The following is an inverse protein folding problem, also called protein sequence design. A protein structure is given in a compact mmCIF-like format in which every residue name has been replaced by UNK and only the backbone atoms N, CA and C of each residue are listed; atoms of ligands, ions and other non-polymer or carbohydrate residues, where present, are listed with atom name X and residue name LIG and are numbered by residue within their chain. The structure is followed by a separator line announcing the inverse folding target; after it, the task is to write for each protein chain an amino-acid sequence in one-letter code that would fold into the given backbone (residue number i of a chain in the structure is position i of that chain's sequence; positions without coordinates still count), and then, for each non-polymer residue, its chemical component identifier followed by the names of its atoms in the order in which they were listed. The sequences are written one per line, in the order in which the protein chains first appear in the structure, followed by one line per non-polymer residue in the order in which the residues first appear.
data_IF_264393991418
#
_entry.id   IF_264393991418
#
_cell.length_a   1.000
_cell.length_b   1.000
_cell.length_c   1.000
_cell.angle_alpha   90.00
_cell.angle_beta   90.00
_cell.angle_gamma   90.00
#
_symmetry.space_group_name_H-M   'P 1'
#
loop_
_entity.id
_entity.type
_entity.pdbx_description
1 polymer ?
#
# COMPACT_ATOMS: atom_id res chain seq x y z
N UNK A 1 66.50 23.68 -29.14
CA UNK A 1 64.77 23.96 -28.13
C UNK A 1 63.88 22.74 -27.77
N UNK A 2 64.20 21.70 -28.68
CA UNK A 2 63.41 20.59 -28.60
C UNK A 2 63.23 19.46 -27.43
N UNK A 3 64.38 19.64 -26.28
CA UNK A 3 65.02 18.61 -25.52
C UNK A 3 64.39 19.36 -24.34
N UNK A 4 64.40 20.72 -24.36
CA UNK A 4 64.06 20.98 -22.78
C UNK A 4 62.68 21.37 -22.35
N UNK A 5 61.57 21.25 -23.39
CA UNK A 5 60.89 21.00 -22.87
C UNK A 5 60.00 19.81 -22.32
N UNK A 6 60.64 18.55 -23.11
CA UNK A 6 60.59 17.26 -22.85
C UNK A 6 60.59 17.34 -20.75
N UNK A 7 61.58 17.80 -20.28
CA UNK A 7 61.98 17.83 -19.16
C UNK A 7 61.27 18.46 -17.75
N UNK A 8 60.42 19.69 -18.15
CA UNK A 8 59.62 20.92 -17.66
C UNK A 8 58.23 19.59 -17.09
N UNK A 9 57.75 18.15 -18.06
CA UNK A 9 56.56 18.17 -18.27
C UNK A 9 56.62 16.64 -17.37
N UNK A 10 58.16 16.20 -17.12
CA UNK A 10 58.28 14.65 -15.62
C UNK A 10 58.54 15.63 -14.74
N UNK A 11 58.90 16.28 -14.45
CA UNK A 11 58.32 16.95 -12.73
C UNK A 11 57.06 17.75 -12.27
N UNK A 12 56.57 18.11 -13.41
CA UNK A 12 54.52 18.27 -12.83
C UNK A 12 54.19 16.87 -12.66
N UNK A 13 54.09 15.66 -13.05
CA UNK A 13 53.76 14.59 -12.70
C UNK A 13 54.12 13.78 -11.50
N UNK A 14 55.37 14.64 -10.65
CA UNK A 14 55.51 13.91 -9.80
C UNK A 14 55.43 14.09 -8.29
N UNK A 15 54.24 15.27 -8.67
CA UNK A 15 54.05 16.28 -7.48
C UNK A 15 52.44 15.70 -7.22
N UNK A 16 51.90 15.29 -8.37
CA UNK A 16 50.15 15.21 -8.31
C UNK A 16 50.13 13.77 -7.19
N UNK A 17 50.69 13.06 -6.99
CA UNK A 17 50.86 11.82 -5.95
C UNK A 17 51.10 11.69 -4.69
N UNK A 18 50.86 13.00 -3.62
CA UNK A 18 50.88 13.15 -2.65
C UNK A 18 49.74 13.86 -1.85
N UNK A 19 48.56 14.22 -2.77
CA UNK A 19 47.26 14.31 -2.27
C UNK A 19 46.09 13.49 -2.29
N UNK A 20 46.63 12.17 -1.95
CA UNK A 20 45.77 11.27 -1.31
C UNK A 20 46.05 11.90 -0.02
N UNK A 21 45.04 12.07 0.53
CA UNK A 21 44.85 12.35 2.30
C UNK A 21 44.32 11.62 2.34
N UNK A 22 43.66 10.31 3.16
CA UNK A 22 42.51 9.63 3.33
C UNK A 22 41.54 10.45 4.29
N UNK A 23 40.94 10.79 3.36
CA UNK A 23 39.15 10.84 3.27
C UNK A 23 38.94 9.00 3.93
N UNK A 24 38.27 9.00 4.95
CA UNK A 24 37.55 7.90 4.98
C UNK A 24 36.54 8.11 4.19
N UNK A 25 36.38 7.24 3.16
CA UNK A 25 35.19 7.34 2.18
C UNK A 25 33.86 6.46 3.82
N UNK A 26 33.18 7.51 4.38
CA UNK A 26 32.22 6.70 5.34
C UNK A 26 31.16 6.22 4.02
N UNK A 27 31.08 4.44 4.77
CA UNK A 27 30.13 3.87 3.96
C UNK A 27 29.22 4.29 3.77
N UNK A 28 28.00 4.56 2.83
CA UNK A 28 26.83 5.04 2.67
C UNK A 28 25.50 4.50 3.97
N UNK A 29 25.13 5.42 4.98
CA UNK A 29 24.41 5.17 5.93
C UNK A 29 23.49 4.17 5.36
N UNK A 30 23.11 3.12 6.00
CA UNK A 30 21.88 2.23 5.40
C UNK A 30 20.58 3.13 5.66
N UNK A 31 19.65 2.49 5.49
CA UNK A 31 18.46 3.35 5.20
C UNK A 31 17.87 2.98 6.97
N UNK A 32 17.93 2.58 7.97
CA UNK A 32 17.92 2.25 9.51
C UNK A 32 18.78 3.52 9.98
N UNK A 33 20.14 3.28 9.72
CA UNK A 33 20.78 4.61 10.21
C UNK A 33 20.15 6.01 10.27
N UNK A 34 19.79 5.99 9.19
CA UNK A 34 18.60 7.40 9.03
C UNK A 34 17.94 7.66 9.60
N UNK A 35 17.26 5.97 9.38
CA UNK A 35 15.39 6.70 10.29
C UNK A 35 16.25 6.92 11.96
N UNK A 36 16.77 6.03 12.45
CA UNK A 36 17.33 6.13 13.81
C UNK A 36 18.08 7.66 13.83
N UNK A 37 18.67 8.23 13.27
CA UNK A 37 19.55 9.61 13.19
C UNK A 37 18.44 10.69 12.92
N UNK A 38 17.33 10.56 12.05
CA UNK A 38 16.00 11.69 11.66
C UNK A 38 14.92 10.97 12.99
N UNK A 39 14.96 10.58 13.57
CA UNK A 39 14.15 10.09 14.73
C UNK A 39 12.61 9.73 14.66
N UNK A 40 12.47 9.25 13.18
CA UNK A 40 11.14 8.77 12.64
C UNK A 40 10.91 7.83 11.55
N UNK A 41 10.39 7.02 11.49
CA UNK A 41 9.80 6.81 10.12
C UNK A 41 8.66 6.68 9.43
N UNK A 42 8.41 6.28 8.34
CA UNK A 42 8.13 7.34 7.34
C UNK A 42 6.70 6.43 6.54
N UNK A 43 5.36 6.19 6.49
CA UNK A 43 4.33 5.03 6.00
C UNK A 43 3.23 5.33 4.87
N UNK A 44 3.23 5.22 3.84
CA UNK A 44 2.00 5.57 3.09
C UNK A 44 0.83 4.72 3.33
N UNK A 45 -0.60 5.56 3.40
CA UNK A 45 -1.42 5.50 3.75
C UNK A 45 -2.22 5.75 2.76
N UNK A 46 -3.75 5.02 1.73
CA UNK A 46 -4.62 5.27 1.37
C UNK A 46 -5.92 5.49 2.00
N UNK A 47 -6.33 6.08 2.68
CA UNK A 47 -7.59 6.03 3.88
C UNK A 47 -8.49 6.25 3.21
N UNK A 48 -8.79 5.28 2.61
CA UNK A 48 -10.51 5.04 1.68
C UNK A 48 -11.06 3.81 1.87
N UNK A 49 -10.58 3.14 2.89
CA UNK A 49 -10.78 1.82 3.03
C UNK A 49 -10.79 1.40 4.76
N UNK A 50 -12.06 1.96 5.46
CA UNK A 50 -12.41 1.52 6.83
C UNK A 50 -12.77 0.19 6.86
N UNK A 51 -12.35 -0.58 7.91
CA UNK A 51 -11.65 -0.13 9.14
C UNK A 51 -10.12 -0.12 8.93
N UNK A 52 -9.56 -0.78 7.97
CA UNK A 52 -7.96 -0.60 7.82
C UNK A 52 -7.59 0.57 7.63
N UNK A 53 -8.13 1.60 7.05
CA UNK A 53 -7.10 2.87 6.79
C UNK A 53 -8.51 4.18 6.42
N UNK A 54 -8.56 4.68 7.14
CA UNK A 54 -9.76 6.13 7.05
C UNK A 54 -8.94 6.63 7.70
N UNK A 55 -10.17 8.41 7.03
CA UNK A 55 -9.59 9.79 7.62
C UNK A 55 -10.88 9.80 8.60
N UNK A 56 -10.81 10.60 10.22
CA UNK A 56 -11.58 11.46 10.73
C UNK A 56 -12.01 12.59 9.76
N UNK A 57 -13.62 12.51 9.24
CA UNK A 57 -14.41 13.60 8.42
C UNK A 57 -13.64 15.33 9.26
N UNK A 58 -13.95 14.84 10.92
CA UNK A 58 -14.09 15.81 11.41
C UNK A 58 -12.89 16.36 11.63
N UNK A 59 -11.68 15.79 11.88
CA UNK A 59 -10.52 16.30 12.73
C UNK A 59 -9.10 16.00 11.48
N UNK A 60 -9.24 15.00 10.85
CA UNK A 60 -8.38 15.00 9.20
C UNK A 60 -7.28 14.27 9.91
N UNK A 61 -7.43 13.21 10.70
CA UNK A 61 -6.68 11.99 11.28
C UNK A 61 -7.22 10.86 10.79
N UNK A 62 -5.77 10.53 10.21
CA UNK A 62 -5.74 8.77 9.26
C UNK A 62 -5.80 8.08 10.83
N UNK A 63 -6.59 7.09 10.39
CA UNK A 63 -6.42 6.19 12.07
C UNK A 63 -7.25 4.65 10.83
N UNK A 64 -7.25 3.71 11.57
CA UNK A 64 -7.63 2.34 11.32
C UNK A 64 -6.66 1.18 12.12
N UNK A 65 -7.03 0.07 11.67
CA UNK A 65 -6.50 -1.35 12.01
C UNK A 65 -4.88 -0.84 11.34
N UNK A 66 -4.07 -0.68 10.09
CA UNK A 66 -3.13 -0.95 9.53
C UNK A 66 -2.11 0.53 9.92
N UNK A 67 -3.28 1.85 10.60
CA UNK A 67 -2.06 2.67 11.48
C UNK A 67 -1.95 2.03 12.61
N UNK A 68 -2.19 0.98 13.13
CA UNK A 68 -2.36 0.58 14.69
C UNK A 68 -0.90 -0.62 14.44
N UNK A 69 -1.04 -0.97 13.25
CA UNK A 69 0.12 -1.74 12.90
C UNK A 69 1.66 -0.95 12.65
N UNK A 70 1.51 -0.04 11.38
CA UNK A 70 2.57 0.75 11.24
C UNK A 70 3.07 1.88 13.02
N UNK A 71 2.11 2.19 14.14
CA UNK A 71 2.51 2.69 15.46
C UNK A 71 3.25 1.65 16.23
N UNK A 72 2.87 0.18 15.76
CA UNK A 72 3.43 -0.84 16.49
C UNK A 72 4.82 -0.75 16.25
N UNK A 73 5.40 -0.74 14.86
CA UNK A 73 6.61 -0.91 13.42
C UNK A 73 7.71 0.31 14.30
N UNK A 74 7.18 1.70 14.45
CA UNK A 74 7.90 2.28 15.15
C UNK A 74 7.91 2.43 16.93
N UNK A 75 7.46 1.64 16.77
CA UNK A 75 7.55 1.28 18.51
C UNK A 75 8.89 0.40 18.77
N UNK A 76 8.72 -1.11 17.87
CA UNK A 76 9.25 -1.90 17.79
C UNK A 76 10.88 -1.49 17.68
N UNK A 77 11.01 -0.70 16.57
CA UNK A 77 12.44 -0.22 16.23
C UNK A 77 12.99 0.78 17.42
N UNK A 78 12.08 1.63 17.84
CA UNK A 78 12.31 2.28 19.29
C UNK A 78 12.91 1.54 20.17
N UNK A 79 11.98 0.48 21.16
CA UNK A 79 12.55 -0.68 21.52
C UNK A 79 13.99 -1.33 21.24
N UNK A 80 13.75 -1.80 20.05
CA UNK A 80 15.09 -2.56 19.56
C UNK A 80 16.53 -1.56 19.49
N UNK A 81 16.92 -0.55 19.08
CA UNK A 81 17.38 0.26 19.17
C UNK A 81 17.74 0.94 20.58
N UNK A 82 16.85 1.06 21.39
CA UNK A 82 17.20 2.24 22.50
C UNK A 82 16.99 3.73 21.92
N UNK A 83 16.34 3.85 21.15
CA UNK A 83 16.00 5.49 20.64
C UNK A 83 14.98 5.45 20.13
N UNK A 84 14.57 6.82 20.58
CA UNK A 84 12.88 7.46 19.85
C UNK A 84 12.81 7.25 18.19
N UNK A 85 11.73 6.47 17.55
CA UNK A 85 11.45 6.93 16.57
C UNK A 85 9.92 6.93 16.42
N UNK A 86 9.60 8.07 16.13
CA UNK A 86 7.79 8.87 15.79
C UNK A 86 7.74 8.03 14.23
N UNK A 87 6.12 7.55 14.39
CA UNK A 87 5.69 7.25 12.77
C UNK A 87 5.18 8.78 12.12
N UNK A 88 5.84 8.69 11.06
CA UNK A 88 5.07 9.78 10.18
C UNK A 88 4.03 9.31 8.60
N UNK A 89 2.78 9.42 9.24
CA UNK A 89 2.02 9.16 7.61
C UNK A 89 2.28 9.85 6.96
N UNK A 90 2.19 9.40 5.35
CA UNK A 90 2.09 10.23 4.22
C UNK A 90 0.91 9.68 3.66
N UNK A 91 -0.19 10.51 4.02
CA UNK A 91 -1.68 9.97 2.55
C UNK A 91 -1.35 10.68 1.31
N UNK A 92 -1.77 9.22 1.02
CA UNK A 92 -1.81 9.72 -0.84
C UNK A 92 -2.72 8.49 -1.23
N UNK A 93 -2.99 8.43 -2.77
CA UNK A 93 -3.62 7.80 -3.24
C UNK A 93 -3.23 5.89 -3.45
N UNK A 94 -3.73 5.23 -3.43
CA UNK A 94 -3.07 3.62 -3.26
C UNK A 94 -2.45 3.54 -4.35
N UNK A 95 -2.18 4.07 -5.05
CA UNK A 95 -1.46 3.51 -6.56
C UNK A 95 -0.08 4.27 -6.13
N UNK A 96 -0.45 6.08 -5.79
CA UNK A 96 0.81 6.49 -5.22
C UNK A 96 1.96 5.95 -3.89
N UNK A 97 0.69 5.73 -3.16
CA UNK A 97 1.19 4.70 -1.68
C UNK A 97 2.52 3.73 -2.22
N UNK A 98 2.09 2.91 -3.53
CA UNK A 98 2.85 1.85 -4.43
C UNK A 98 4.40 2.32 -4.79
N UNK A 99 3.80 3.54 -5.64
CA UNK A 99 5.30 4.43 -6.41
C UNK A 99 5.95 5.06 -4.99
N UNK A 100 5.63 5.27 -4.31
CA UNK A 100 6.19 6.40 -3.34
C UNK A 100 7.16 5.63 -2.64
N UNK A 101 6.69 3.88 -2.08
CA UNK A 101 7.68 2.80 -1.67
C UNK A 101 9.14 2.70 -3.02
N UNK A 102 8.32 2.45 -4.07
CA UNK A 102 9.03 2.23 -5.18
C UNK A 102 10.52 2.82 -5.66
N UNK A 103 9.97 4.59 -4.90
CA UNK A 103 11.19 5.24 -5.31
C UNK A 103 12.05 5.65 -3.83
N UNK A 104 11.60 5.03 -2.82
CA UNK A 104 12.22 5.40 -1.59
C UNK A 104 11.49 6.98 -0.87
N UNK A 105 10.44 7.23 -1.21
CA UNK A 105 9.91 8.69 -0.80
C UNK A 105 9.17 8.39 0.72
N UNK A 106 8.89 7.12 0.62
CA UNK A 106 8.32 6.86 2.10
C UNK A 106 9.13 5.54 2.50
N UNK A 107 9.51 5.32 3.58
CA UNK A 107 10.19 3.74 4.09
C UNK A 107 9.09 2.26 3.81
N UNK A 108 7.89 2.57 4.13
CA UNK A 108 7.22 1.52 3.73
C UNK A 108 5.74 2.22 3.75
N UNK A 109 4.70 1.07 3.17
CA UNK A 109 3.41 0.90 3.18
C UNK A 109 2.50 0.28 3.89
N UNK A 110 1.44 0.34 4.09
CA UNK A 110 0.25 -0.55 4.65
C UNK A 110 -0.82 -0.17 4.56
N UNK A 111 -1.89 -0.75 3.36
CA UNK A 111 -3.07 -0.82 2.46
C UNK A 111 -3.43 -2.30 2.08
N UNK A 112 -3.64 -3.14 3.10
CA UNK A 112 -3.80 -4.15 2.98
C UNK A 112 -3.67 -5.23 1.98
N UNK A 113 -2.67 -5.18 1.33
CA UNK A 113 -1.83 -5.51 0.01
C UNK A 113 -1.56 -6.88 0.22
N UNK A 114 -2.36 -7.84 -0.50
CA UNK A 114 -2.07 -8.79 -1.29
C UNK A 114 -0.78 -8.93 -1.77
N UNK A 115 -0.62 -10.52 -1.45
CA UNK A 115 0.69 -10.52 -1.63
C UNK A 115 0.80 -11.68 -3.51
N UNK A 116 0.65 -10.76 -3.81
CA UNK A 116 1.11 -11.05 -5.74
C UNK A 116 1.88 -11.65 -6.33
N UNK A 117 1.82 -12.33 -7.65
CA UNK A 117 3.47 -12.47 -7.90
C UNK A 117 4.01 -10.94 -9.11
N UNK A 118 3.20 -9.91 -9.15
CA UNK A 118 3.73 -8.80 -9.53
C UNK A 118 4.30 -7.85 -8.28
N UNK A 119 3.78 -8.22 -6.85
CA UNK A 119 4.05 -7.42 -6.01
C UNK A 119 5.94 -8.11 -5.50
N UNK A 120 5.30 -9.46 -5.81
CA UNK A 120 6.68 -10.07 -5.26
C UNK A 120 7.87 -9.77 -6.12
N UNK A 121 7.73 -9.21 -7.56
CA UNK A 121 8.57 -9.24 -8.26
C UNK A 121 9.38 -7.58 -7.97
N UNK A 122 8.65 -7.02 -7.38
CA UNK A 122 8.53 -5.35 -7.32
C UNK A 122 9.05 -4.80 -6.10
N UNK A 123 8.59 -5.39 -4.84
CA UNK A 123 8.44 -5.00 -3.39
C UNK A 123 9.21 -6.23 -2.62
N UNK A 124 9.77 -5.88 -0.75
CA UNK A 124 9.70 -6.89 -0.39
C UNK A 124 8.16 -7.06 0.19
N UNK A 125 7.92 -8.15 0.84
CA UNK A 125 6.57 -8.02 1.15
C UNK A 125 6.44 -8.78 3.01
N UNK A 126 6.90 -7.69 3.95
CA UNK A 126 6.94 -7.95 4.99
C UNK A 126 5.27 -8.68 5.25
N UNK A 127 5.30 -9.79 6.12
CA UNK A 127 3.98 -10.36 7.17
C UNK A 127 3.91 -11.81 6.62
N UNK A 128 2.97 -12.05 6.69
CA UNK A 128 1.36 -11.33 7.02
C UNK A 128 1.22 -10.77 8.12
N UNK A 129 0.22 -9.52 7.82
CA UNK A 129 0.05 -8.90 9.44
C UNK A 129 -1.70 -9.10 9.17
N UNK A 130 -2.36 -8.32 10.04
CA UNK A 130 -3.67 -8.04 10.40
C UNK A 130 -4.37 -9.66 10.07
N UNK A 131 -4.11 -10.84 10.67
CA UNK A 131 -4.99 -11.98 10.38
C UNK A 131 -6.71 -11.77 11.44
N UNK A 132 -7.47 -11.89 10.63
CA UNK A 132 -8.45 -12.12 11.28
C UNK A 132 -8.39 -13.50 11.85
N UNK A 133 -9.04 -13.75 12.99
CA UNK A 133 -9.12 -15.54 13.45
C UNK A 133 -10.89 -15.46 13.83
N UNK A 134 -11.93 -14.41 13.40
CA UNK A 134 -13.04 -14.47 13.20
C UNK A 134 -13.90 -15.21 11.97
N UNK A 135 -14.80 -15.96 11.73
CA UNK A 135 -15.02 -15.64 10.18
C UNK A 135 -15.37 -14.57 9.33
N UNK A 136 -14.41 -14.70 8.15
CA UNK A 136 -14.58 -13.60 7.21
C UNK A 136 -15.69 -14.01 6.09
N UNK A 137 -16.98 -13.52 5.49
CA UNK A 137 -17.32 -13.16 4.64
C UNK A 137 -17.31 -12.23 3.52
N UNK A 138 -15.89 -11.82 3.17
CA UNK A 138 -15.16 -11.22 2.85
C UNK A 138 -14.83 -11.66 1.42
N UNK A 139 -15.78 -11.18 -0.03
CA UNK A 139 -15.14 -11.26 -1.24
C UNK A 139 -15.44 -10.07 -1.81
N UNK A 140 -14.21 -10.21 -3.26
CA UNK A 140 -14.55 -9.27 -4.38
C UNK A 140 -15.34 -9.35 -5.44
N UNK A 141 -16.29 -8.40 -5.60
CA UNK A 141 -17.51 -8.43 -6.88
C UNK A 141 -17.18 -7.21 -7.43
N UNK A 142 -18.28 -6.99 -8.51
CA UNK A 142 -18.63 -5.18 -8.76
C UNK A 142 -19.67 -4.76 -8.20
N UNK A 143 -19.07 -3.61 -7.85
CA UNK A 143 -20.46 -3.08 -7.55
C UNK A 143 -21.27 -2.16 -8.59
N UNK A 144 -22.51 -2.01 -8.84
CA UNK A 144 -23.20 -1.76 -10.09
C UNK A 144 -24.31 -1.58 -9.87
N UNK A 145 -25.13 -0.69 -10.87
CA UNK A 145 -26.60 0.07 -10.39
C UNK A 145 -27.62 -1.58 -10.16
N UNK A 146 -28.63 -1.19 -9.68
CA UNK A 146 -29.37 -1.57 -9.01
C UNK A 146 -30.74 -2.28 -10.24
N UNK A 147 -30.37 -4.07 -10.47
CA UNK A 147 -31.18 -4.53 -11.27
C UNK A 147 -29.60 -4.64 -12.68
N UNK A 148 -28.51 -4.36 -12.60
CA UNK A 148 -27.18 -4.93 -13.00
C UNK A 148 -27.09 -5.98 -13.12
N UNK A 149 -27.65 -7.18 -13.82
CA UNK A 149 -27.15 -8.96 -13.56
C UNK A 149 -25.82 -9.11 -14.23
N UNK A 150 -24.54 -9.23 -13.27
CA UNK A 150 -24.01 -9.51 -13.79
C UNK A 150 -23.02 -10.86 -12.72
N UNK A 151 -23.77 -12.36 -13.37
CA UNK A 151 -23.57 -13.50 -12.90
C UNK A 151 -22.54 -14.19 -13.34
N UNK A 152 -21.82 -14.19 -14.68
CA UNK A 152 -20.87 -14.61 -14.70
C UNK A 152 -19.84 -13.93 -15.39
N UNK A 153 -18.68 -14.56 -15.83
CA UNK A 153 -17.83 -13.24 -16.19
C UNK A 153 -17.81 -12.70 -17.90
N UNK A 154 -18.47 -13.51 -18.17
CA UNK A 154 -19.62 -13.15 -19.79
C UNK A 154 -20.26 -11.77 -19.60
N UNK A 155 -20.88 -11.72 -18.67
CA UNK A 155 -21.69 -10.22 -18.79
C UNK A 155 -20.85 -9.26 -18.50
N UNK A 156 -19.67 -9.44 -18.00
CA UNK A 156 -18.88 -8.19 -18.34
C UNK A 156 -18.30 -7.91 -19.27
N UNK A 157 -18.58 -8.75 -20.72
CA UNK A 157 -18.39 -7.83 -22.00
C UNK A 157 -18.43 -6.85 -22.42
N UNK A 158 -17.46 -5.92 -22.94
CA UNK A 158 -17.47 -4.28 -23.52
C UNK A 158 -18.63 -3.72 -22.64
N UNK A 159 -18.39 -3.57 -21.07
CA UNK A 159 -18.93 -2.39 -20.15
C UNK A 159 -17.81 -1.89 -19.92
N UNK A 160 -17.72 -1.09 -19.47
CA UNK A 160 -16.86 -0.12 -18.41
C UNK A 160 -16.85 -0.36 -17.00
N UNK A 161 -15.62 -0.55 -16.81
CA UNK A 161 -15.12 -1.25 -15.75
C UNK A 161 -14.64 -0.16 -14.82
N UNK A 162 -14.69 0.54 -13.69
CA UNK A 162 -13.78 1.05 -12.51
C UNK A 162 -13.00 0.30 -11.80
N UNK A 163 -11.69 0.52 -11.66
CA UNK A 163 -10.88 -0.41 -10.86
C UNK A 163 -9.38 1.06 -10.47
N UNK A 164 -9.47 1.14 -8.90
CA UNK A 164 -8.02 1.29 -8.89
C UNK A 164 -6.94 0.51 -9.18
N UNK A 165 -5.80 1.78 -9.73
CA UNK A 165 -4.41 1.35 -10.46
C UNK A 165 -3.61 0.39 -9.72
N UNK A 166 -3.11 -0.41 -9.87
CA UNK A 166 -2.05 -1.79 -9.27
C UNK A 166 -3.02 -2.62 -8.15
N UNK A 167 -4.41 -2.45 -8.38
CA UNK A 167 -5.48 -3.17 -7.11
C UNK A 167 -5.23 -4.37 -7.18
N UNK A 168 -5.60 -5.21 -6.34
CA UNK A 168 -5.84 -6.64 -6.58
C UNK A 168 -7.10 -7.00 -7.20
N UNK A 169 -8.38 -5.72 -7.23
CA UNK A 169 -9.20 -6.10 -8.06
C UNK A 169 -8.77 -5.85 -9.58
N UNK A 170 -7.79 -5.05 -10.14
CA UNK A 170 -7.67 -4.80 -11.27
C UNK A 170 -7.07 -6.20 -11.59
N UNK A 171 -5.96 -7.03 -10.47
CA UNK A 171 -5.56 -7.99 -11.23
C UNK A 171 -6.60 -9.31 -11.59
N UNK A 172 -7.75 -9.59 -10.63
CA UNK A 172 -8.55 -9.78 -10.76
C UNK A 172 -9.65 -10.12 -11.82
N UNK A 173 -9.23 -8.89 -12.36
CA UNK A 173 -10.62 -8.40 -13.38
C UNK A 173 -9.65 -8.91 -14.40
N UNK A 174 -8.02 -8.74 -14.69
CA UNK A 174 -7.81 -9.29 -15.60
C UNK A 174 -7.49 -10.96 -16.19
N UNK A 175 -7.51 -11.16 -14.76
CA UNK A 175 -7.15 -12.54 -14.70
C UNK A 175 -8.30 -13.63 -15.06
N UNK A 176 -9.61 -13.23 -14.46
CA UNK A 176 -10.55 -14.14 -14.74
C UNK A 176 -11.83 -13.33 -15.68
N UNK A 177 -11.44 -12.28 -16.39
CA UNK A 177 -12.80 -11.95 -17.28
C UNK A 177 -12.17 -12.55 -18.41
N UNK A 178 -13.33 -12.14 -19.73
CA UNK A 178 -12.79 -13.04 -21.20
C UNK A 178 -12.01 -11.77 -21.93
N UNK A 179 -10.57 -12.21 -22.61
CA UNK A 179 -9.68 -11.41 -23.41
C UNK A 179 -10.08 -11.02 -24.16
N UNK A 180 -10.86 -12.07 -24.75
CA UNK A 180 -11.42 -11.44 -26.56
C UNK A 180 -12.57 -10.07 -26.39
N UNK A 181 -13.25 -9.91 -25.21
CA UNK A 181 -13.95 -8.59 -25.49
C UNK A 181 -14.14 -8.18 -23.76
N UNK A 182 -12.59 -7.87 -23.85
CA UNK A 182 -12.34 -7.73 -22.39
C UNK A 182 -12.83 -6.14 -21.93
N UNK A 183 -13.07 -5.86 -20.63
CA UNK A 183 -14.19 -4.76 -20.58
C UNK A 183 -13.19 -3.61 -20.68
N UNK A 184 -13.29 -2.03 -21.24
CA UNK A 184 -12.59 -1.03 -20.75
C UNK A 184 -12.54 -0.64 -19.54
N UNK A 185 -11.38 -0.61 -19.05
CA UNK A 185 -10.83 -1.03 -17.33
C UNK A 185 -10.71 1.24 -17.51
N UNK A 186 -11.02 1.77 -16.91
CA UNK A 186 -10.70 3.03 -16.16
C UNK A 186 -10.15 3.19 -14.86
N UNK A 187 -9.15 3.72 -14.77
CA UNK A 187 -8.75 3.65 -13.62
C UNK A 187 -9.29 5.23 -12.43
N UNK A 188 -9.60 4.95 -11.29
CA UNK A 188 -9.52 5.61 -10.32
C UNK A 188 -8.70 6.05 -8.59
N UNK A 189 -8.78 6.70 -8.59
CA UNK A 189 -7.70 7.05 -7.33
C UNK A 189 -8.54 6.57 -6.31
N UNK A 190 -9.89 6.85 -5.64
CA UNK A 190 -10.51 5.95 -4.79
C UNK A 190 -11.75 5.10 -4.90
N UNK A 191 -12.25 4.76 -4.13
CA UNK A 191 -13.46 3.77 -4.48
C UNK A 191 -14.74 4.79 -4.47
N UNK A 192 -14.88 5.44 -3.98
CA UNK A 192 -16.10 6.75 -3.54
C UNK A 192 -16.32 7.45 -4.67
N UNK A 193 -14.71 7.82 -5.86
CA UNK A 193 -15.54 8.18 -6.88
C UNK A 193 -15.80 7.06 -7.67
N UNK A 194 -15.31 6.18 -7.64
CA UNK A 194 -15.83 4.93 -8.37
C UNK A 194 -17.22 4.70 -8.24
N UNK A 195 -18.25 4.48 -7.18
CA UNK A 195 -19.26 4.30 -7.03
C UNK A 195 -19.87 5.32 -7.51
N UNK A 196 -19.89 6.58 -7.32
CA UNK A 196 -20.39 7.95 -8.07
C UNK A 196 -20.34 7.86 -9.37
N UNK A 197 -19.30 7.29 -9.96
CA UNK A 197 -19.59 7.16 -11.58
C UNK A 197 -20.72 5.81 -11.94
N UNK A 198 -20.19 4.74 -11.02
CA UNK A 198 -21.33 3.80 -11.21
C UNK A 198 -22.83 4.88 -10.93
N UNK A 199 -23.22 4.86 -9.83
CA UNK A 199 -24.78 6.00 -9.62
C UNK A 199 -24.79 6.57 -10.88
N UNK A 200 -23.58 7.49 -11.04
CA UNK A 200 -24.34 8.57 -12.25
C UNK A 200 -24.13 8.00 -13.49
N UNK A 201 -23.94 6.73 -14.20
CA UNK A 201 -23.74 5.68 -14.75
C UNK A 201 -22.60 6.11 -16.02
N UNK A 202 -21.56 6.83 -15.66
CA UNK A 202 -20.14 6.94 -16.08
C UNK A 202 -19.41 6.02 -16.33
N UNK A 203 -19.71 4.88 -15.69
CA UNK A 203 -19.51 3.46 -15.28
C UNK A 203 -20.56 2.44 -15.45
N UNK A 204 -20.27 1.39 -16.12
CA UNK A 204 -21.19 -0.25 -15.83
C UNK A 204 -21.19 -0.09 -14.15
N UNK A 205 -19.68 -0.43 -13.89
CA UNK A 205 -19.52 -1.07 -12.78
C UNK A 205 -18.09 -0.56 -12.16
N UNK A 206 -17.91 -0.61 -10.83
CA UNK A 206 -16.21 -0.56 -9.80
C UNK A 206 -16.11 -1.73 -9.24
N UNK A 207 -15.27 -2.79 -9.71
CA UNK A 207 -14.69 -3.68 -8.32
C UNK A 207 -14.07 -3.93 -7.44
N UNK A 208 -14.69 -4.04 -6.30
CA UNK A 208 -14.35 -4.06 -4.60
C UNK A 208 -14.79 -4.92 -4.04
N UNK A 209 -14.33 -4.70 -2.43
CA UNK A 209 -14.55 -5.85 -1.81
C UNK A 209 -15.82 -5.06 -1.32
N UNK A 210 -17.57 -6.95 -0.53
CA UNK A 210 -18.57 -6.42 -0.43
C UNK A 210 -18.71 -5.62 1.10
N UNK A 211 -17.50 -5.24 1.77
CA UNK A 211 -17.56 -4.94 2.32
C UNK A 211 -16.94 -3.25 2.73
N UNK A 212 -16.06 -2.85 1.14
CA UNK A 212 -16.12 -1.10 0.80
C UNK A 212 -17.38 -0.78 -0.18
N UNK A 213 -18.38 -1.66 -0.34
CA UNK A 213 -19.46 -1.76 -1.10
C UNK A 213 -20.78 -1.59 0.34
N UNK A 214 -20.45 -2.00 1.10
CA UNK A 214 -21.71 -1.71 1.87
C UNK A 214 -22.11 -0.31 2.59
N UNK A 215 -21.34 0.94 2.64
CA UNK A 215 -21.31 2.07 2.85
C UNK A 215 -21.41 2.75 1.90
N UNK A 216 -21.26 2.46 0.77
CA UNK A 216 -21.26 2.89 -0.65
C UNK A 216 -23.30 2.67 -1.29
N UNK A 217 -23.21 1.04 -1.00
CA UNK A 217 -24.55 1.17 -1.13
C UNK A 217 -25.98 1.92 -0.06
N UNK A 218 -25.33 1.88 1.11
CA UNK A 218 -26.36 2.50 2.01
C UNK A 218 -26.38 3.55 1.82
N UNK A 219 -25.48 4.43 1.28
CA UNK A 219 -26.08 6.01 1.14
C UNK A 219 -26.12 6.21 -0.16
N UNK A 220 -26.51 5.58 -1.15
CA UNK A 220 -27.09 5.26 -2.86
C UNK A 220 -27.76 4.23 -2.98
N UNK A 221 -29.09 4.32 -3.02
CA UNK A 221 -30.32 3.58 -3.10
C UNK A 221 -30.36 2.83 -4.28
N UNK A 222 -29.87 3.24 -5.38
CA UNK A 222 -29.27 2.47 -6.69
C UNK A 222 -28.65 1.84 -6.68
N UNK A 223 -27.50 1.30 -5.49
CA UNK A 223 -26.18 1.09 -6.13
C UNK A 223 -26.55 -0.81 -5.76
N UNK A 224 -26.27 -1.98 -5.93
CA UNK A 224 -25.82 -3.20 -5.14
C UNK A 224 -24.36 -3.43 -5.85
N UNK A 225 -24.55 -4.89 -5.28
CA UNK A 225 -23.58 -5.92 -5.71
C UNK A 225 -23.81 -6.81 -6.54
N UNK A 226 -23.13 -6.87 -7.42
CA UNK A 226 -23.11 -8.07 -8.10
C UNK A 226 -23.30 -9.47 -7.48
N UNK A 227 -23.98 -10.29 -8.37
CA UNK A 227 -24.02 -11.99 -8.09
C UNK A 227 -22.40 -12.68 -8.40
N UNK A 228 -21.96 -12.21 -9.22
CA UNK A 228 -20.55 -12.88 -9.83
C UNK A 228 -19.38 -12.36 -8.69
N UNK A 229 -18.51 -13.11 -7.99
CA UNK A 229 -17.70 -13.21 -7.20
C UNK A 229 -16.38 -13.56 -7.89
N UNK A 230 -14.98 -12.53 -7.68
CA UNK A 230 -14.19 -12.68 -8.28
C UNK A 230 -13.43 -13.89 -7.35
N UNK A 231 -12.93 -15.22 -7.72
CA UNK A 231 -12.17 -16.05 -6.92
C UNK A 231 -10.43 -15.32 -6.55
N UNK A 232 -10.78 -15.12 -5.07
CA UNK A 232 -9.45 -14.83 -4.26
C UNK A 232 -9.54 -15.78 -3.35
N UNK A 233 -8.03 -16.31 -2.83
CA UNK A 233 -7.42 -17.00 -1.25
C UNK A 233 -5.94 -15.80 -1.17
N UNK A 234 -6.10 -15.76 0.00
CA UNK A 234 -5.40 -14.95 0.75
C UNK A 234 -4.82 -15.73 2.17
N UNK A 235 -3.45 -15.29 2.39
CA UNK A 235 -3.02 -15.56 3.76
C UNK A 235 -2.95 -14.57 5.00
N UNK A 236 -3.22 -13.45 4.11
CA UNK A 236 -3.01 -12.41 4.98
C UNK A 236 -3.33 -11.56 4.19
N UNK A 237 -2.74 -10.21 4.71
CA UNK A 237 -2.28 -8.88 4.50
C UNK A 237 -0.97 -8.46 4.56
N UNK A 238 -0.31 -7.99 3.38
CA UNK A 238 1.47 -7.43 3.90
C UNK A 238 1.67 -6.03 3.71
N UNK A 239 3.28 -6.10 4.30
CA UNK A 239 3.52 -4.41 4.15
C UNK A 239 4.20 -4.56 2.87
N UNK A 240 4.47 -3.01 1.86
CA UNK A 240 5.53 -2.73 1.11
C UNK A 240 6.61 -2.21 1.23
N UNK A 241 7.92 -2.99 0.67
CA UNK A 241 9.06 -2.13 1.15
C UNK A 241 9.58 -2.42 -0.12
N UNK A 242 10.31 -1.40 -0.33
CA UNK A 242 11.37 -1.16 -1.52
C UNK A 242 11.98 -2.47 -1.64
N UNK A 243 12.45 -2.79 -3.11
CA UNK A 243 12.82 -4.06 -2.97
C UNK A 243 14.54 -3.80 -2.87
N UNK A 244 15.08 -3.18 -2.92
CA UNK A 244 16.61 -3.17 -2.48
C UNK A 244 17.01 -2.56 -1.43
N UNK A 245 15.79 -2.65 -0.19
CA UNK A 245 15.95 -1.97 1.13
C UNK A 245 15.58 -3.24 1.97
N UNK A 246 16.64 -4.34 1.69
CA UNK A 246 16.33 -5.75 2.17
C UNK A 246 16.73 -5.80 3.88
N UNK A 247 17.77 -5.00 4.10
CA UNK A 247 18.02 -4.71 6.05
C UNK A 247 15.89 -4.13 6.80
N UNK A 248 15.92 -3.04 6.00
CA UNK A 248 14.74 -2.83 6.50
C UNK A 248 13.53 -3.56 6.10
N UNK A 249 13.05 -4.63 5.05
CA UNK A 249 11.67 -5.34 4.80
C UNK A 249 12.50 -6.29 6.17
N UNK A 250 13.23 -7.24 6.16
CA UNK A 250 13.64 -7.53 7.38
C UNK A 250 13.04 -7.17 8.96
N UNK A 251 13.88 -5.87 9.45
CA UNK A 251 13.22 -5.21 10.15
C UNK A 251 11.45 -5.27 10.38
N UNK A 252 10.80 -4.63 9.10
CA UNK A 252 9.55 -4.67 8.85
C UNK A 252 8.95 -5.76 9.75
N UNK A 253 9.27 -6.98 9.04
CA UNK A 253 8.83 -8.17 9.16
C UNK A 253 8.59 -8.91 10.41
N UNK A 254 10.33 -8.90 11.19
CA UNK A 254 10.27 -8.65 11.88
C UNK A 254 9.49 -8.21 13.84
N UNK A 255 8.98 -6.96 13.50
CA UNK A 255 8.33 -6.08 13.69
C UNK A 255 6.43 -6.81 13.67
N UNK A 256 6.40 -6.92 12.40
CA UNK A 256 4.64 -7.06 11.95
C UNK A 256 4.68 -8.65 12.77
N UNK A 257 5.50 -9.34 12.75
CA UNK A 257 5.32 -10.80 13.56
C UNK A 257 5.03 -10.92 15.14
N UNK A 258 6.07 -9.43 15.74
CA UNK A 258 5.54 -9.61 16.99
C UNK A 258 4.54 -9.26 17.18
N UNK A 259 3.67 -8.05 16.34
CA UNK A 259 2.54 -7.18 16.37
C UNK A 259 1.25 -8.33 16.23
N UNK A 260 1.68 -9.83 15.39
CA UNK A 260 0.70 -10.61 15.25
C UNK A 260 0.39 -11.29 17.11
N UNK A 261 2.10 -11.15 17.38
CA UNK A 261 1.96 -11.93 18.56
C UNK A 261 1.14 -11.22 19.63
N UNK A 262 1.72 -10.39 19.94
CA UNK A 262 1.25 -9.09 20.91
C UNK A 262 0.30 -8.41 21.08
N UNK A 263 -0.54 -7.95 19.37
CA UNK A 263 -1.70 -7.79 19.60
C UNK A 263 -3.33 -8.40 19.63
N UNK A 264 -4.19 -8.03 19.91
CA UNK A 264 -5.27 -8.74 19.39
C UNK A 264 -6.23 -7.90 18.22
N UNK A 265 -5.66 -8.68 17.00
CA UNK A 265 -6.05 -8.33 15.91
C UNK A 265 -7.45 -8.41 16.04
N UNK A 266 -8.53 -9.05 16.35
CA UNK A 266 -10.12 -9.31 16.25
C UNK A 266 -10.73 -7.67 17.29
N UNK A 267 -10.16 -7.79 18.34
CA UNK A 267 -10.31 -6.24 19.76
C UNK A 267 -10.48 -5.04 18.48
N UNK A 268 -8.50 -4.99 17.86
CA UNK A 268 -8.29 -3.63 17.07
C UNK A 268 -9.10 -3.39 16.00
N UNK A 269 -9.71 -4.69 15.22
CA UNK A 269 -11.01 -4.68 14.13
C UNK A 269 -11.84 -4.09 14.36
N UNK A 270 -12.96 -4.36 15.63
CA UNK A 270 -13.83 -4.47 16.05
C UNK A 270 -13.63 -2.71 16.92
N UNK A 271 -12.71 -2.43 17.29
CA UNK A 271 -12.67 -0.89 17.90
C UNK A 271 -12.74 0.23 16.63
N UNK A 272 -11.71 0.30 15.55
CA UNK A 272 -11.64 0.36 14.50
C UNK A 272 -12.90 0.64 13.55
N UNK A 273 -13.89 -0.62 13.67
CA UNK A 273 -15.14 -0.68 13.26
C UNK A 273 -16.10 0.55 13.71
N UNK A 274 -16.34 -0.37 15.07
CA UNK A 274 -17.25 0.62 16.18
C UNK A 274 -16.62 2.63 15.99
N UNK A 275 -15.36 2.81 15.73
CA UNK A 275 -14.76 4.20 15.78
C UNK A 275 -15.60 4.84 14.29
N UNK A 276 -15.05 4.00 13.01
CA UNK A 276 -15.24 4.41 11.75
C UNK A 276 -17.35 4.67 11.84
N UNK A 277 -18.05 3.77 11.95
CA UNK A 277 -19.50 3.54 12.43
C UNK A 277 -19.96 5.16 13.26
N UNK A 278 -18.86 5.13 14.64
CA UNK A 278 -19.44 6.38 15.30
C UNK A 278 -18.84 7.77 14.50
N UNK A 279 -18.18 7.93 13.30
CA UNK A 279 -17.91 9.16 12.40
C UNK A 279 -18.71 9.24 11.62
N UNK A 280 -19.82 8.53 11.30
CA UNK A 280 -20.57 8.35 10.21
C UNK A 280 -20.00 7.79 8.78
N UNK A 281 -18.52 6.63 9.07
CA UNK A 281 -18.04 5.91 8.34
C UNK A 281 -18.89 5.02 8.44
N UNK A 282 -19.00 4.26 7.03
CA UNK A 282 -19.39 2.78 7.23
C UNK A 282 -18.10 2.09 7.10
N UNK A 283 -18.38 0.73 7.43
CA UNK A 283 -17.17 0.06 7.52
C UNK A 283 -17.34 -1.25 6.66
N UNK A 284 -16.37 -1.84 6.45
CA UNK A 284 -16.59 -3.36 5.29
C UNK A 284 -16.14 -4.70 6.33
#
# INVERSE_FOLDING_TARGET
MKKLFALALAVIMSLSMVACGGGTEEEPKSTIDKILEAGYITVAISPDFAPSEFKDPNTGEVMGTDVVFAEYVADYISKKYDKPVELKIKEMDFAACQAAVATNSVNFSLNGYADTDERKQNYILPGPYAILKMEDDSYHAALVKKGGELKTADDFKGLQIACQQASLQYNLAMAQLPIEDMPEIKFIDNLTTGAMMVATGKVDAVIMTNGSAAPLIANADNLEMAEFQFVYESEGTHALVNIDEVELGQLIDEALKAANDELDYDTIYKDMTDKALSLGLEVN
#
